data_IF_675370745369
#
_entry.id   IF_675370745369
#
_cell.length_a   1.000
_cell.length_b   1.000
_cell.length_c   1.000
_cell.angle_alpha   90.00
_cell.angle_beta   90.00
_cell.angle_gamma   90.00
#
_symmetry.space_group_name_H-M   'P 1'
#
loop_
_entity.id
_entity.type
_entity.pdbx_description
1 polymer ?
#
# COMPACT_ATOMS: atom_id res chain seq x y z
N UNK A 1 -17.27 3.94 13.26
CA UNK A 1 -15.67 3.64 13.43
C UNK A 1 -15.85 1.90 12.91
N UNK A 2 -15.61 2.48 11.53
CA UNK A 2 -15.09 0.64 10.95
C UNK A 2 -13.87 0.50 11.88
N UNK A 3 -13.82 -0.62 12.19
CA UNK A 3 -12.53 -1.38 12.78
C UNK A 3 -11.80 -1.66 11.50
N UNK A 4 -10.77 -1.04 11.74
CA UNK A 4 -9.21 -1.29 11.18
C UNK A 4 -8.90 -2.94 10.80
N UNK A 5 -9.78 -3.66 10.74
CA UNK A 5 -9.68 -5.19 11.14
C UNK A 5 -8.86 -6.07 9.90
N UNK A 6 -9.45 -5.19 8.88
CA UNK A 6 -8.84 -6.11 7.37
C UNK A 6 -7.55 -4.24 6.67
N UNK A 7 -6.52 -4.63 6.96
CA UNK A 7 -5.95 -3.84 5.97
C UNK A 7 -6.60 -4.35 4.34
N UNK A 8 -6.88 -3.33 4.27
CA UNK A 8 -7.35 -3.26 2.19
C UNK A 8 -6.90 -3.57 1.49
N UNK A 9 -6.42 -4.62 1.48
CA UNK A 9 -5.90 -6.29 0.58
C UNK A 9 -7.08 -6.81 0.21
N UNK A 10 -8.11 -7.06 0.65
CA UNK A 10 -8.87 -7.93 0.32
C UNK A 10 -10.19 -7.29 -0.66
N UNK A 11 -10.57 -7.63 -1.77
CA UNK A 11 -11.37 -7.16 -2.28
C UNK A 11 -12.96 -7.71 -1.47
N UNK A 12 -13.96 -7.25 -1.33
CA UNK A 12 -14.57 -6.80 -0.25
C UNK A 12 -15.37 -8.18 -1.69
N UNK A 13 -16.03 -8.98 -0.86
CA UNK A 13 -16.87 -10.63 -1.12
C UNK A 13 -17.98 -10.09 -1.99
N UNK A 14 -18.31 -8.83 -2.21
CA UNK A 14 -19.76 -8.30 -3.33
C UNK A 14 -19.12 -7.89 -4.45
N UNK A 15 -18.27 -7.40 -4.64
CA UNK A 15 -17.35 -6.66 -5.51
C UNK A 15 -16.61 -7.92 -6.74
N UNK A 16 -16.99 -7.78 -7.79
CA UNK A 16 -16.23 -8.70 -8.90
C UNK A 16 -14.88 -7.85 -9.23
N UNK A 17 -14.05 -8.89 -9.26
CA UNK A 17 -12.89 -8.62 -10.00
C UNK A 17 -12.67 -7.89 -10.84
N UNK A 18 -12.13 -6.79 -11.58
CA UNK A 18 -12.74 -5.98 -12.75
C UNK A 18 -13.56 -5.07 -12.91
N UNK A 19 -14.48 -5.21 -11.94
CA UNK A 19 -15.25 -3.45 -11.69
C UNK A 19 -14.92 -2.72 -11.76
N UNK A 20 -15.50 -1.74 -12.28
CA UNK A 20 -14.93 0.01 -12.54
C UNK A 20 -14.87 0.37 -10.80
N UNK A 21 -13.96 0.52 -10.46
CA UNK A 21 -13.40 1.31 -9.13
C UNK A 21 -14.46 2.47 -8.81
N UNK A 22 -14.59 3.22 -10.08
CA UNK A 22 -15.56 4.51 -9.88
C UNK A 22 -16.49 4.90 -9.73
N UNK A 23 -17.24 3.26 -9.91
CA UNK A 23 -18.40 2.56 -9.60
C UNK A 23 -18.96 1.91 -8.48
N UNK A 24 -17.84 1.69 -7.58
CA UNK A 24 -18.17 1.29 -6.06
C UNK A 24 -18.96 1.88 -5.40
N UNK A 25 -20.33 1.32 -4.44
CA UNK A 25 -20.88 2.16 -4.18
C UNK A 25 -20.24 2.75 -2.60
N UNK A 26 -20.85 3.77 -2.44
CA UNK A 26 -20.43 4.88 -1.62
C UNK A 26 -20.32 4.11 0.00
N UNK A 27 -19.50 4.41 0.67
CA UNK A 27 -18.82 3.62 2.05
C UNK A 27 -18.75 4.83 2.63
N UNK A 28 -18.61 4.39 4.04
CA UNK A 28 -18.10 5.60 5.12
C UNK A 28 -16.77 6.38 4.61
N UNK A 29 -16.92 8.14 4.76
CA UNK A 29 -16.19 8.76 4.16
C UNK A 29 -15.48 9.62 5.38
N UNK A 30 -14.41 10.10 5.37
CA UNK A 30 -13.76 10.78 5.87
C UNK A 30 -13.75 12.39 5.77
N UNK A 31 -14.30 13.18 6.81
CA UNK A 31 -14.14 15.09 6.57
C UNK A 31 -13.09 15.43 7.05
N UNK A 32 -12.27 16.15 5.74
CA UNK A 32 -10.83 16.71 6.15
C UNK A 32 -11.35 18.03 6.15
N UNK A 33 -11.58 19.02 7.14
CA UNK A 33 -10.68 20.40 7.16
C UNK A 33 -9.99 21.05 6.17
N UNK A 34 -10.44 22.25 5.24
CA UNK A 34 -9.27 22.99 4.42
C UNK A 34 -8.42 23.48 5.52
N UNK A 35 -6.81 23.34 5.11
CA UNK A 35 -6.18 24.23 5.76
C UNK A 35 -5.79 23.35 7.23
N UNK A 36 -5.73 21.33 6.94
CA UNK A 36 -5.65 20.75 8.24
C UNK A 36 -5.03 19.94 7.82
N UNK A 37 -4.25 19.53 9.20
CA UNK A 37 -3.66 17.96 8.62
C UNK A 37 -4.21 16.56 9.35
N UNK A 38 -4.19 15.97 7.87
CA UNK A 38 -5.06 14.36 8.13
C UNK A 38 -4.41 13.27 8.17
N UNK A 39 -5.04 12.35 8.71
CA UNK A 39 -3.85 11.11 8.89
C UNK A 39 -4.46 10.20 7.55
N UNK A 40 -3.59 9.12 7.06
CA UNK A 40 -3.54 8.50 5.73
C UNK A 40 -2.54 7.23 6.24
N UNK A 41 -3.49 6.22 5.83
CA UNK A 41 -3.05 4.64 5.83
C UNK A 41 -2.81 4.12 4.79
N UNK A 42 -1.73 3.21 4.86
CA UNK A 42 -2.10 1.62 4.14
C UNK A 42 -1.20 1.00 4.60
N UNK A 43 -1.24 -0.60 3.98
CA UNK A 43 -1.17 -1.60 4.92
C UNK A 43 -0.24 -2.49 3.44
N UNK A 44 0.71 -3.34 4.10
CA UNK A 44 1.61 -3.94 2.78
C UNK A 44 0.91 -5.37 3.14
N UNK A 45 0.60 -5.72 1.67
CA UNK A 45 0.28 -7.51 1.73
C UNK A 45 1.47 -8.33 0.88
N UNK A 46 2.03 -7.17 0.13
CA UNK A 46 3.58 -7.70 -0.59
C UNK A 46 4.24 -6.44 -0.62
N UNK A 47 5.45 -6.14 -0.24
CA UNK A 47 6.72 -5.94 -0.25
C UNK A 47 7.45 -5.67 -2.23
N UNK A 48 7.24 -4.55 -2.54
CA UNK A 48 8.16 -4.85 -3.65
C UNK A 48 9.00 -3.48 -3.54
N UNK A 49 9.24 -2.84 -2.61
CA UNK A 49 10.05 -1.32 -2.04
C UNK A 49 9.02 -0.45 -2.92
N UNK A 50 9.94 0.70 -3.47
CA UNK A 50 9.46 1.61 -4.14
C UNK A 50 9.11 2.69 -3.57
N UNK A 51 8.55 4.01 -4.07
CA UNK A 51 7.79 4.92 -3.35
C UNK A 51 6.43 5.21 -3.52
N UNK A 52 5.75 6.02 -2.87
CA UNK A 52 4.47 6.19 -2.64
C UNK A 52 3.75 7.47 -2.70
N UNK A 53 2.72 7.93 -2.83
CA UNK A 53 2.15 9.11 -3.06
C UNK A 53 1.17 9.08 -2.76
N UNK A 54 0.63 10.24 -1.93
CA UNK A 54 -0.99 11.34 -1.90
C UNK A 54 -1.68 11.78 -3.14
N UNK A 55 -2.66 12.09 -3.16
CA UNK A 55 -3.23 12.65 -4.67
C UNK A 55 -4.52 12.57 -4.02
N UNK A 56 -5.51 14.01 -4.88
CA UNK A 56 -6.82 14.04 -4.66
C UNK A 56 -7.39 14.02 -5.89
N UNK A 57 -8.35 14.09 -5.86
CA UNK A 57 -9.63 14.76 -7.73
C UNK A 57 -10.95 14.67 -7.09
N UNK A 58 -11.02 15.82 -7.47
CA UNK A 58 -12.90 16.47 -7.40
C UNK A 58 -13.61 15.63 -7.98
N UNK A 59 -14.39 14.91 -7.37
CA UNK A 59 -15.78 14.24 -8.06
C UNK A 59 -16.59 14.51 -8.94
N UNK A 60 -16.55 16.44 -8.62
CA UNK A 60 -17.13 17.14 -9.57
C UNK A 60 -17.02 16.93 -10.71
N UNK A 61 -15.47 16.68 -11.17
CA UNK A 61 -15.22 16.68 -12.41
C UNK A 61 -14.49 15.09 -12.70
N UNK A 62 -13.84 14.86 -14.37
CA UNK A 62 -13.44 13.78 -14.80
C UNK A 62 -12.07 13.12 -13.69
N UNK A 63 -12.33 12.24 -13.07
CA UNK A 63 -11.21 10.95 -11.96
C UNK A 63 -10.65 10.85 -13.15
N UNK A 64 -9.32 11.32 -13.27
CA UNK A 64 -8.19 10.86 -14.52
C UNK A 64 -6.89 11.41 -13.80
N UNK A 65 -5.91 10.50 -14.26
CA UNK A 65 -4.88 10.15 -13.49
C UNK A 65 -3.96 11.80 -13.59
N UNK A 66 -4.59 12.24 -14.82
CA UNK A 66 -3.93 13.92 -15.08
C UNK A 66 -4.69 14.84 -13.56
N UNK A 67 -5.87 14.48 -13.51
CA UNK A 67 -6.76 14.80 -11.91
C UNK A 67 -5.75 14.96 -11.10
N UNK A 68 -5.26 13.73 -10.59
CA UNK A 68 -4.92 13.30 -9.18
C UNK A 68 -3.33 14.07 -9.49
N UNK A 69 -2.74 13.76 -10.84
CA UNK A 69 -0.96 14.18 -10.98
C UNK A 69 -1.65 15.89 -10.50
N UNK A 70 -2.42 16.70 -10.68
CA UNK A 70 -2.77 18.38 -10.12
C UNK A 70 -2.75 18.82 -8.85
N UNK A 71 -2.53 17.04 -7.94
CA UNK A 71 -3.33 17.34 -6.45
C UNK A 71 -2.73 16.51 -5.84
N UNK A 72 -1.18 16.37 -5.86
CA UNK A 72 -0.37 15.58 -5.17
C UNK A 72 0.03 16.64 -4.03
N UNK A 73 -0.69 15.48 -2.70
CA UNK A 73 -1.15 16.30 -1.28
C UNK A 73 0.55 16.30 -0.81
N UNK A 74 1.16 17.32 0.12
CA UNK A 74 1.84 17.34 0.92
C UNK A 74 2.07 16.80 2.12
N UNK A 75 3.35 16.80 2.79
CA UNK A 75 3.00 15.96 4.43
C UNK A 75 3.49 17.09 5.13
N UNK A 76 2.73 16.70 6.37
CA UNK A 76 2.42 17.62 7.52
C UNK A 76 3.60 17.47 8.46
N UNK A 77 4.45 16.00 8.37
CA UNK A 77 5.43 15.50 9.56
C UNK A 77 6.52 15.34 8.54
N UNK A 78 7.90 15.50 9.41
CA UNK A 78 9.17 14.45 8.63
C UNK A 78 9.09 12.90 8.80
N UNK A 79 7.76 12.96 9.93
CA UNK A 79 7.95 11.07 10.55
C UNK A 79 6.94 9.79 9.36
N UNK A 80 7.10 8.61 9.29
CA UNK A 80 5.59 7.95 9.18
C UNK A 80 5.35 6.85 10.38
N UNK A 81 4.50 6.45 11.00
CA UNK A 81 4.35 6.16 12.09
C UNK A 81 3.85 4.27 11.72
N UNK A 82 4.56 3.12 12.57
CA UNK A 82 4.07 2.31 12.35
C UNK A 82 2.84 1.93 13.32
N UNK A 83 1.39 1.47 13.41
CA UNK A 83 0.30 1.37 14.47
C UNK A 83 -0.26 0.03 13.66
N UNK A 84 -0.38 -0.60 15.20
CA UNK A 84 -0.85 -2.19 14.80
C UNK A 84 -2.69 -1.76 15.78
N UNK A 85 -3.77 -2.54 14.93
CA UNK A 85 -4.72 -2.42 14.81
C UNK A 85 -5.37 -1.07 14.94
N UNK A 86 -6.19 -0.90 15.61
CA UNK A 86 -7.23 0.51 15.77
C UNK A 86 -6.29 1.62 16.49
N UNK A 87 -5.66 1.48 17.62
CA UNK A 87 -5.55 2.12 18.53
C UNK A 87 -4.08 3.47 18.58
N UNK A 88 -4.29 4.43 17.61
CA UNK A 88 -3.21 5.48 17.57
C UNK A 88 -2.23 5.85 18.74
N UNK A 89 -2.87 5.00 19.93
CA UNK A 89 -1.40 5.53 21.42
C UNK A 89 -0.51 4.43 21.13
N UNK A 90 -0.84 3.67 20.35
CA UNK A 90 0.76 2.74 20.31
C UNK A 90 1.41 2.93 19.08
N UNK A 91 1.07 4.21 18.45
CA UNK A 91 2.09 4.86 17.21
C UNK A 91 3.53 4.52 17.68
N UNK A 92 4.27 3.93 16.52
CA UNK A 92 5.77 4.34 16.83
C UNK A 92 6.30 5.13 15.37
N UNK A 93 6.90 6.18 15.89
CA UNK A 93 7.21 6.70 15.24
C UNK A 93 8.35 6.32 14.30
N UNK A 94 8.68 6.67 13.18
CA UNK A 94 9.59 6.33 12.02
C UNK A 94 10.32 7.60 11.44
N UNK A 95 11.69 7.82 11.12
CA UNK A 95 11.93 8.90 9.98
C UNK A 95 11.33 8.22 8.23
N UNK A 96 10.53 9.43 8.16
CA UNK A 96 10.45 9.66 6.76
C UNK A 96 11.03 9.29 5.83
N UNK A 97 11.78 8.48 4.44
CA UNK A 97 12.48 9.34 3.87
C UNK A 97 11.66 10.20 2.14
N UNK A 98 11.66 11.58 2.37
CA UNK A 98 10.58 12.25 1.25
C UNK A 98 11.77 12.33 -0.26
N UNK A 99 10.88 12.56 -0.93
CA UNK A 99 12.40 13.43 -2.26
C UNK A 99 11.03 13.93 -2.86
N UNK A 100 11.60 14.82 -3.61
CA UNK A 100 10.75 16.49 -4.46
C UNK A 100 11.57 16.10 -5.81
N UNK A 101 12.90 15.87 -5.83
CA UNK A 101 13.47 15.94 -6.98
C UNK A 101 13.68 14.36 -8.16
N UNK A 102 13.62 15.19 -8.90
CA UNK A 102 13.29 13.38 -10.32
C UNK A 102 12.17 13.20 -10.00
N UNK A 103 11.15 13.70 -9.43
CA UNK A 103 9.64 13.10 -9.47
C UNK A 103 8.72 13.02 -10.64
N UNK A 104 7.82 12.66 -10.49
CA UNK A 104 6.86 13.21 -11.57
C UNK A 104 5.12 12.93 -10.97
N UNK A 105 4.61 14.24 -10.89
CA UNK A 105 5.20 15.78 -11.64
C UNK A 105 6.00 16.02 -10.78
N UNK A 106 6.72 16.84 -11.39
CA UNK A 106 8.24 17.69 -11.41
C UNK A 106 7.88 18.46 -9.81
N UNK A 107 8.36 18.14 -8.90
CA UNK A 107 8.58 18.97 -7.49
C UNK A 107 7.50 18.27 -6.62
N UNK A 108 6.36 17.23 -7.23
CA UNK A 108 6.01 16.79 -6.49
C UNK A 108 6.61 16.06 -5.27
N UNK A 109 5.73 15.62 -4.19
CA UNK A 109 6.64 14.69 -3.30
C UNK A 109 6.32 13.47 -3.29
N UNK A 110 7.41 12.57 -2.81
CA UNK A 110 7.31 11.24 -3.20
C UNK A 110 7.91 10.24 -1.63
N UNK A 111 7.06 9.63 -0.67
CA UNK A 111 8.16 9.18 0.19
C UNK A 111 8.07 7.34 -0.01
N UNK A 112 9.43 7.08 0.18
CA UNK A 112 9.98 5.73 0.16
C UNK A 112 9.13 4.75 1.16
N UNK A 113 8.73 3.73 0.59
CA UNK A 113 8.04 2.14 1.31
C UNK A 113 9.22 2.24 2.25
N UNK A 114 8.87 2.34 3.87
CA UNK A 114 9.97 2.24 4.92
C UNK A 114 10.42 1.28 5.25
N UNK A 115 9.44 0.05 4.60
CA UNK A 115 9.92 -1.35 4.98
C UNK A 115 10.91 -1.94 4.02
N UNK A 116 11.97 -2.76 4.53
CA UNK A 116 12.54 -3.37 3.76
C UNK A 116 12.05 -4.56 3.11
N UNK A 117 12.23 -5.11 1.94
CA UNK A 117 12.02 -6.63 1.10
C UNK A 117 13.54 -7.10 1.76
N UNK A 118 13.16 -8.63 1.10
CA UNK A 118 14.26 -9.62 1.57
C UNK A 118 15.55 -9.07 0.68
N UNK A 119 16.66 -9.06 1.18
CA UNK A 119 18.21 -9.10 0.47
C UNK A 119 18.18 -10.23 -0.57
N UNK A 120 17.46 -10.45 -1.84
CA UNK A 120 18.24 -11.47 -3.29
C UNK A 120 19.15 -10.94 -3.80
N UNK A 121 19.86 -11.81 -4.32
CA UNK A 121 20.81 -11.23 -5.35
C UNK A 121 20.54 -10.30 -6.41
N UNK A 122 18.57 -10.94 -6.73
CA UNK A 122 18.26 -10.89 -8.48
C UNK A 122 17.43 -9.28 -7.54
N UNK A 123 17.29 -8.65 -6.55
CA UNK A 123 15.97 -8.13 -6.00
C UNK A 123 14.79 -8.35 -6.39
N UNK A 124 14.04 -9.31 -6.49
CA UNK A 124 13.66 -10.07 -7.14
C UNK A 124 12.69 -11.27 -6.60
N UNK A 125 11.35 -11.46 -6.64
CA UNK A 125 10.56 -12.48 -6.15
C UNK A 125 10.60 -13.59 -6.86
N UNK A 126 11.85 -13.88 -8.16
CA UNK A 126 11.68 -14.89 -9.33
C UNK A 126 12.21 -15.93 -8.52
N UNK A 127 12.91 -16.06 -7.62
CA UNK A 127 13.87 -17.38 -7.58
C UNK A 127 14.16 -17.51 -5.79
N UNK A 128 13.25 -17.25 -5.01
CA UNK A 128 13.76 -17.07 -3.68
C UNK A 128 13.17 -18.57 -2.84
N UNK A 129 14.48 -18.69 -2.34
CA UNK A 129 13.81 -19.94 -1.08
C UNK A 129 13.54 -19.49 -0.27
N UNK A 130 12.72 -20.88 0.35
CA UNK A 130 11.62 -20.10 2.14
C UNK A 130 12.90 -19.21 3.04
N UNK A 131 13.53 -18.59 2.63
CA UNK A 131 14.45 -18.04 3.76
C UNK A 131 14.51 -16.62 3.05
N UNK A 132 14.06 -15.49 4.53
CA UNK A 132 14.21 -13.99 3.97
C UNK A 132 15.62 -13.53 5.30
N UNK A 133 17.05 -13.83 4.68
CA UNK A 133 18.06 -14.01 5.82
C UNK A 133 18.54 -12.30 6.39
N UNK A 134 18.05 -11.24 5.30
CA UNK A 134 18.65 -10.20 5.96
C UNK A 134 17.81 -9.11 4.96
N UNK A 135 17.46 -8.29 5.53
CA UNK A 135 16.90 -6.77 4.73
C UNK A 135 17.32 -6.09 4.06
N UNK A 136 17.21 -5.73 2.87
CA UNK A 136 17.75 -5.02 1.77
C UNK A 136 18.43 -3.69 2.13
N UNK A 137 17.66 -2.73 3.22
CA UNK A 137 18.33 -2.21 3.67
C UNK A 137 18.16 -1.84 5.30
N UNK A 138 18.26 -1.14 6.13
CA UNK A 138 18.22 -0.75 7.29
C UNK A 138 16.66 -0.59 8.17
N UNK A 139 16.01 -1.82 8.76
CA UNK A 139 14.97 -1.51 9.16
C UNK A 139 14.40 -0.32 10.03
N UNK A 140 12.88 -0.08 9.77
CA UNK A 140 12.96 1.21 10.66
C UNK A 140 12.72 0.50 12.11
N UNK A 141 12.58 -0.43 12.34
CA UNK A 141 12.25 -0.99 13.59
C UNK A 141 12.58 -2.91 13.59
N UNK A 142 13.66 -3.21 15.20
CA UNK A 142 14.17 -4.50 14.91
C UNK A 142 13.04 -5.54 14.27
N UNK A 143 13.46 -6.30 13.16
CA UNK A 143 12.65 -7.18 12.69
C UNK A 143 11.61 -7.08 11.97
N UNK A 144 11.45 -5.92 11.48
CA UNK A 144 10.46 -5.42 10.74
C UNK A 144 10.82 -4.79 9.29
N UNK A 145 11.05 -6.51 8.43
CA UNK A 145 11.64 -6.57 7.13
C UNK A 145 11.26 -7.86 6.31
N UNK A 146 11.01 -7.89 5.24
CA UNK A 146 10.49 -9.15 4.65
C UNK A 146 9.35 -8.45 2.90
N UNK A 147 8.73 -9.94 2.40
CA UNK A 147 8.27 -9.42 1.09
C UNK A 147 6.63 -9.19 1.54
N UNK A 148 6.03 -9.41 2.34
CA UNK A 148 5.25 -9.50 2.87
C UNK A 148 4.02 -10.46 3.29
N UNK A 149 2.60 -10.90 3.19
CA UNK A 149 2.13 -12.39 3.45
C UNK A 149 2.01 -12.60 2.08
N UNK A 150 1.92 -11.87 1.17
CA UNK A 150 1.74 -12.23 -0.76
C UNK A 150 2.84 -12.98 -0.43
N UNK A 151 3.73 -13.07 -0.31
CA UNK A 151 5.07 -13.94 -0.74
C UNK A 151 4.89 -15.62 0.09
N UNK A 152 4.11 -15.83 0.79
CA UNK A 152 3.45 -17.36 1.47
C UNK A 152 2.42 -17.23 1.42
N UNK A 153 1.52 -17.00 0.34
CA UNK A 153 0.08 -17.00 0.30
C UNK A 153 0.51 -18.65 -0.37
N UNK A 154 -0.28 -19.39 0.27
CA UNK A 154 -0.56 -20.81 -0.10
C UNK A 154 -1.80 -21.21 0.65
N UNK A 155 -2.12 -20.22 1.92
CA UNK A 155 -3.25 -20.75 2.68
C UNK A 155 -4.37 -19.65 3.41
N UNK A 156 -4.29 -18.23 2.75
CA UNK A 156 -5.08 -16.85 4.37
C UNK A 156 -6.01 -16.77 3.39
N UNK A 157 -6.08 -16.27 2.05
CA UNK A 157 -7.42 -15.73 1.63
C UNK A 157 -8.30 -15.85 0.95
N UNK A 158 -7.90 -16.63 0.32
CA UNK A 158 -8.70 -17.53 -0.95
C UNK A 158 -9.76 -18.93 -0.93
N UNK A 159 -9.34 -19.37 0.41
CA UNK A 159 -10.06 -20.47 0.63
C UNK A 159 -8.98 -21.81 -0.23
N UNK A 160 -9.13 -23.13 -0.08
CA UNK A 160 -8.01 -24.35 -0.63
C UNK A 160 -8.10 -24.30 -1.60
N UNK A 161 -7.41 -23.39 -2.52
CA UNK A 161 -6.91 -23.38 -4.06
C UNK A 161 -5.59 -24.09 -4.28
N UNK A 162 -5.36 -25.57 -4.30
CA UNK A 162 -4.24 -26.49 -4.29
C UNK A 162 -4.10 -26.03 -6.04
N UNK A 163 -3.35 -25.01 -6.56
CA UNK A 163 -2.71 -24.84 -7.61
C UNK A 163 -2.23 -23.48 -8.46
N UNK A 164 -2.67 -22.06 -7.00
CA UNK A 164 -1.65 -20.90 -7.18
C UNK A 164 0.01 -20.75 -7.51
N UNK A 165 0.30 -21.95 -6.84
CA UNK A 165 1.81 -21.80 -7.17
C UNK A 165 2.22 -21.99 -8.14
N UNK A 166 1.57 -22.81 -9.21
CA UNK A 166 2.48 -23.05 -10.77
C UNK A 166 1.60 -21.45 -11.85
N UNK A 167 2.64 -20.90 -11.45
CA UNK A 167 1.91 -19.92 -12.82
C UNK A 167 2.40 -20.47 -14.40
N UNK A 168 1.08 -20.89 -14.99
CA UNK A 168 1.40 -21.55 -16.25
C UNK A 168 1.65 -20.37 -17.44
N UNK A 169 2.69 -19.98 -18.43
CA UNK A 169 2.29 -19.57 -19.73
C UNK A 169 1.11 -19.87 -20.31
N UNK A 170 1.13 -18.67 -21.17
CA UNK A 170 0.03 -18.88 -22.13
C UNK A 170 -0.40 -20.09 -23.09
N UNK A 171 0.84 -21.04 -23.05
CA UNK A 171 0.55 -22.24 -23.94
C UNK A 171 0.54 -23.40 -22.11
N UNK A 172 0.08 -23.22 -21.24
CA UNK A 172 0.19 -24.35 -19.78
C UNK A 172 1.28 -25.19 -19.51
N UNK A 173 2.42 -24.00 -19.62
CA UNK A 173 3.91 -24.59 -19.79
C UNK A 173 3.88 -24.06 -17.71
N UNK A 174 4.37 -24.78 -16.91
CA UNK A 174 4.67 -24.37 -15.60
C UNK A 174 6.05 -22.99 -16.26
N UNK A 175 5.82 -22.25 -15.79
CA UNK A 175 7.16 -20.87 -15.82
C UNK A 175 7.40 -20.43 -14.58
N UNK A 176 6.90 -20.45 -13.38
CA UNK A 176 6.81 -20.40 -11.47
C UNK A 176 6.32 -21.60 -11.29
N UNK A 177 7.02 -21.69 -10.14
CA UNK A 177 6.45 -22.69 -9.26
C UNK A 177 6.98 -21.66 -7.54
N UNK A 178 5.78 -21.01 -6.59
CA UNK A 178 5.91 -20.70 -5.99
C UNK A 178 7.01 -21.42 -4.66
N UNK A 179 7.43 -20.24 -3.92
CA UNK A 179 8.07 -21.15 -2.40
C UNK A 179 7.03 -21.96 -1.71
N UNK A 180 7.02 -23.39 -1.55
CA UNK A 180 6.08 -23.46 -0.31
C UNK A 180 6.54 -23.67 1.17
N UNK A 181 5.72 -22.80 1.71
CA UNK A 181 5.86 -22.05 2.69
C UNK A 181 4.94 -23.20 3.74
N UNK A 182 5.06 -23.40 4.58
CA UNK A 182 4.31 -24.17 5.77
C UNK A 182 3.35 -23.32 5.98
N UNK A 183 2.32 -23.65 6.95
CA UNK A 183 1.26 -23.29 7.80
C UNK A 183 1.58 -22.24 8.37
N UNK A 184 2.68 -22.36 9.22
CA UNK A 184 3.32 -21.83 10.44
C UNK A 184 4.11 -20.66 9.76
N UNK A 185 5.04 -20.52 9.05
CA UNK A 185 5.73 -19.92 8.15
C UNK A 185 4.64 -18.76 7.71
N UNK A 186 3.36 -19.21 7.42
CA UNK A 186 2.52 -18.01 6.55
C UNK A 186 1.56 -17.40 7.66
N UNK A 187 2.05 -18.14 8.99
CA UNK A 187 0.95 -17.42 9.59
C UNK A 187 2.04 -16.22 10.37
N UNK A 188 3.34 -16.56 10.88
CA UNK A 188 4.45 -16.22 11.32
C UNK A 188 4.62 -14.33 10.83
N UNK A 189 4.48 -14.55 9.27
CA UNK A 189 4.61 -13.41 8.39
C UNK A 189 3.49 -12.56 8.54
N UNK A 190 2.11 -13.14 8.29
CA UNK A 190 1.02 -12.86 8.37
C UNK A 190 1.29 -11.68 9.27
N UNK A 191 1.82 -12.28 10.91
CA UNK A 191 1.75 -11.47 12.02
C UNK A 191 2.53 -10.44 12.24
N UNK A 192 3.61 -10.57 11.51
CA UNK A 192 4.48 -9.61 11.28
C UNK A 192 4.11 -8.18 10.40
N UNK A 193 3.16 -8.53 9.58
CA UNK A 193 2.89 -7.70 8.69
C UNK A 193 1.43 -6.98 9.22
N UNK A 194 0.81 -7.34 9.95
CA UNK A 194 -0.47 -7.39 10.67
C UNK A 194 -0.38 -5.56 11.35
N UNK A 195 0.14 -4.57 10.51
CA UNK A 195 0.05 -3.32 10.89
C UNK A 195 0.15 -2.42 10.07
N UNK A 196 -0.07 -0.79 9.60
CA UNK A 196 -0.31 -0.04 8.92
C UNK A 196 0.72 0.85 9.11
N UNK A 197 0.77 1.51 7.88
CA UNK A 197 2.11 2.62 7.37
C UNK A 197 1.11 3.85 8.00
N UNK A 198 1.51 4.85 8.85
CA UNK A 198 0.39 5.78 8.64
C UNK A 198 1.20 7.36 8.20
N UNK A 199 0.68 8.15 7.44
CA UNK A 199 1.38 9.36 7.22
C UNK A 199 0.37 10.42 7.48
N UNK A 200 1.32 11.82 7.65
CA UNK A 200 0.38 13.12 8.06
C UNK A 200 0.33 13.75 6.66
N UNK A 201 -0.75 13.81 6.35
CA UNK A 201 -1.10 15.19 4.63
C UNK A 201 -1.46 16.30 4.76
N UNK A 202 -1.38 17.35 4.57
CA UNK A 202 -1.50 18.57 4.52
C UNK A 202 -2.42 18.68 3.54
N UNK A 203 -3.83 19.31 3.52
CA UNK A 203 -5.00 19.57 2.82
C UNK A 203 -5.13 21.23 2.49
N UNK A 204 -4.70 21.38 1.63
CA UNK A 204 -4.66 23.41 1.13
C UNK A 204 -5.83 23.86 1.41
N UNK A 205 -5.68 25.31 2.00
CA UNK A 205 -6.48 26.26 2.28
C UNK A 205 -7.49 25.87 1.04
N UNK A 206 -6.58 26.39 -0.22
CA UNK A 206 -7.22 27.06 -1.40
C UNK A 206 -8.15 25.86 -2.30
N UNK A 207 -8.37 24.43 -2.00
CA UNK A 207 -9.23 23.51 -2.14
C UNK A 207 -10.66 24.10 -1.84
N UNK A 208 -11.55 23.67 -2.98
CA UNK A 208 -12.87 23.92 -2.92
C UNK A 208 -13.79 23.31 -2.02
N UNK A 209 -14.44 23.04 -1.14
CA UNK A 209 -15.69 22.02 -0.72
C UNK A 209 -16.28 21.15 -1.66
N UNK A 210 -16.77 20.48 -1.25
CA UNK A 210 -17.43 19.21 -1.61
C UNK A 210 -16.08 17.48 -1.70
N UNK A 211 -16.95 16.61 -2.80
CA UNK A 211 -16.53 15.42 -2.84
C UNK A 211 -15.35 15.23 -3.64
N UNK A 212 -14.54 14.47 -2.76
CA UNK A 212 -12.89 14.13 -3.36
C UNK A 212 -12.49 12.60 -3.22
N UNK A 213 -11.82 12.00 -4.61
CA UNK A 213 -11.48 10.81 -4.66
C UNK A 213 -10.33 11.18 -4.17
N UNK A 214 -9.45 10.31 -3.01
CA UNK A 214 -8.06 10.25 -2.55
C UNK A 214 -7.42 9.01 -3.37
N UNK A 215 -6.52 9.06 -3.61
CA UNK A 215 -5.83 7.88 -4.39
C UNK A 215 -4.32 7.76 -3.52
N UNK A 216 -3.82 6.46 -3.12
CA UNK A 216 -2.63 6.38 -2.91
C UNK A 216 -2.22 5.33 -4.23
N UNK A 217 -0.78 6.02 -4.85
CA UNK A 217 -0.15 5.11 -5.61
C UNK A 217 0.70 5.20 -5.24
N UNK A 218 1.39 3.49 -5.54
CA UNK A 218 2.74 3.37 -5.02
C UNK A 218 3.46 2.32 -6.70
N UNK A 219 4.71 3.03 -6.72
CA UNK A 219 5.60 2.44 -7.89
C UNK A 219 6.46 1.92 -7.59
N UNK A 220 6.62 0.45 -7.66
CA UNK A 220 7.27 -0.81 -7.32
C UNK A 220 8.62 -0.49 -8.02
N UNK A 221 9.88 -0.72 -6.84
CA UNK A 221 11.10 -0.64 -7.08
C UNK A 221 11.55 -1.95 -8.09
N UNK A 222 10.97 -3.40 -7.20
CA UNK A 222 11.62 -4.45 -8.05
C UNK A 222 10.93 -5.08 -9.07
N UNK A 223 10.14 -4.54 -9.52
CA UNK A 223 9.42 -5.10 -10.77
C UNK A 223 8.42 -3.82 -11.21
N UNK A 224 8.18 -3.55 -12.68
CA UNK A 224 7.12 -2.55 -13.64
C UNK A 224 5.82 -2.52 -12.75
N UNK A 225 5.51 -2.83 -11.79
CA UNK A 225 3.97 -2.46 -11.11
C UNK A 225 3.84 -1.30 -10.28
N UNK A 226 2.48 -0.96 -11.10
CA UNK A 226 1.92 0.20 -10.01
C UNK A 226 0.58 -0.26 -9.42
N UNK A 227 0.64 -0.24 -8.05
CA UNK A 227 -0.06 -0.02 -7.19
C UNK A 227 -0.81 1.27 -6.79
N UNK A 228 -2.95 1.15 -6.60
CA UNK A 228 -3.57 2.38 -6.92
C UNK A 228 -4.41 1.70 -5.75
N UNK A 229 -4.84 2.53 -4.90
CA UNK A 229 -5.76 2.81 -3.50
C UNK A 229 -6.71 3.63 -3.86
N UNK A 230 -8.28 3.76 -3.39
CA UNK A 230 -8.99 5.03 -3.38
C UNK A 230 -10.03 5.19 -2.13
N UNK A 231 -10.70 5.96 -1.56
CA UNK A 231 -11.04 6.19 -0.86
C UNK A 231 -11.44 7.92 -0.55
N UNK A 232 -13.55 7.47 -0.43
CA UNK A 232 -13.79 8.58 -0.46
C UNK A 232 -13.47 9.54 0.58
N UNK A 233 -13.16 11.26 0.27
CA UNK A 233 -13.26 11.97 0.81
C UNK A 233 -14.32 12.94 1.00
N UNK A 234 -14.70 13.93 1.98
CA UNK A 234 -15.46 15.38 1.95
C UNK A 234 -14.36 16.60 2.36
N UNK A 235 -14.29 17.46 1.28
CA UNK A 235 -13.33 18.68 1.91
C UNK A 235 -14.24 19.22 2.50
N UNK A 236 -14.08 20.55 3.59
CA UNK A 236 -15.06 21.24 3.94
C UNK A 236 -14.67 22.81 4.29
#
# INVERSE_FOLDING_TARGET
PLPLTTTGAATPPFIRRGFDGRAVPDGPKAVWPRGSSQDVAWSMFMNKGGGYSYRLCPKSGELTEACFQRHVLSYASNSSWIQYGPDPTNRTAIPATRVSTGTFPEGSIWTKNPIPPCAHPDGSPVREPPTCPQPMFDPPLPGLYGDGPGACVTWAVHGPVEAYHTIFDSFGKAVYQGPACTKGQALDIARQFQFNIFDRVYVPPHYSPGEYLLSFRLDAEMTPQVWTHCADVTIT
#
